data_IF_337469560332
#
_entry.id   IF_337469560332
#
_cell.length_a   1.000
_cell.length_b   1.000
_cell.length_c   1.000
_cell.angle_alpha   90.00
_cell.angle_beta   90.00
_cell.angle_gamma   90.00
#
_symmetry.space_group_name_H-M   'P 1'
#
loop_
_entity.id
_entity.type
_entity.pdbx_description
1 polymer ?
#
# COMPACT_ATOMS: atom_id res chain seq x y z
N UNK A 1 7.12 -21.18 13.02
CA UNK A 1 8.22 -21.77 11.63
C UNK A 1 7.83 -20.91 10.95
N UNK A 2 6.92 -21.03 9.88
CA UNK A 2 7.14 -20.09 8.39
C UNK A 2 8.00 -18.35 8.91
N UNK A 3 7.33 -18.12 10.20
CA UNK A 3 7.84 -16.70 10.32
C UNK A 3 9.51 -16.43 10.66
N UNK A 4 10.01 -17.48 11.09
CA UNK A 4 11.59 -17.48 11.50
C UNK A 4 12.17 -17.87 10.76
N UNK A 5 12.17 -18.84 9.55
CA UNK A 5 12.48 -19.63 8.70
C UNK A 5 12.62 -17.69 7.73
N UNK A 6 11.68 -17.13 7.75
CA UNK A 6 11.68 -16.00 6.82
C UNK A 6 12.65 -15.15 7.43
N UNK A 7 12.78 -14.70 9.02
CA UNK A 7 13.50 -13.74 9.81
C UNK A 7 15.46 -14.37 9.17
N UNK A 8 15.15 -15.54 9.25
CA UNK A 8 16.61 -16.33 9.59
C UNK A 8 17.33 -16.50 7.74
N UNK A 9 16.28 -15.96 6.97
CA UNK A 9 16.73 -15.67 5.55
C UNK A 9 16.69 -14.44 5.34
N UNK A 10 16.18 -13.63 6.44
CA UNK A 10 16.78 -11.66 5.94
C UNK A 10 18.29 -11.51 5.71
N UNK A 11 19.34 -12.40 6.32
CA UNK A 11 20.25 -11.57 6.26
C UNK A 11 21.06 -11.95 4.55
N UNK A 12 20.34 -13.18 3.60
CA UNK A 12 20.96 -13.57 2.89
C UNK A 12 20.54 -12.78 1.45
N UNK A 13 19.08 -11.11 1.73
CA UNK A 13 18.98 -10.49 1.13
C UNK A 13 19.83 -9.03 0.67
N UNK A 14 20.21 -8.91 -0.42
CA UNK A 14 20.42 -7.84 -0.50
C UNK A 14 19.50 -6.48 -0.70
N UNK A 15 19.89 -5.53 0.28
CA UNK A 15 18.99 -4.77 0.46
C UNK A 15 18.13 -3.63 -0.64
N UNK A 16 19.61 -3.18 -1.34
CA UNK A 16 18.87 -2.60 -2.45
C UNK A 16 18.60 -2.87 -3.43
N UNK A 17 18.00 -4.22 -3.37
CA UNK A 17 17.16 -4.99 -4.38
C UNK A 17 15.34 -4.80 -3.81
N UNK A 18 15.60 -5.12 -2.14
CA UNK A 18 13.93 -5.18 -2.25
C UNK A 18 12.96 -3.77 -2.81
N UNK A 19 11.72 -4.58 -3.16
CA UNK A 19 10.89 -3.47 -2.77
C UNK A 19 9.47 -3.86 -2.17
N UNK A 20 9.28 -3.03 -1.07
CA UNK A 20 8.09 -3.45 -0.52
C UNK A 20 6.58 -2.79 -1.02
N UNK A 21 5.69 -4.08 -1.17
CA UNK A 21 4.59 -2.83 -1.41
C UNK A 21 3.75 -3.53 -0.29
N UNK A 22 3.36 -1.86 -0.49
CA UNK A 22 1.80 -2.08 0.80
C UNK A 22 0.95 -1.44 0.16
N UNK A 23 -0.39 -1.15 0.86
CA UNK A 23 -1.63 -0.42 0.77
C UNK A 23 -1.94 0.21 1.95
N UNK A 24 -2.63 1.78 1.94
CA UNK A 24 -3.04 1.92 2.96
C UNK A 24 -4.09 3.03 2.70
N UNK A 25 -5.21 2.99 3.56
CA UNK A 25 -6.85 4.08 3.04
C UNK A 25 -6.41 4.94 3.87
N UNK A 26 -6.74 6.02 3.74
CA UNK A 26 -7.21 7.20 4.48
C UNK A 26 -8.45 7.32 3.74
N UNK A 27 -9.18 7.64 5.61
CA UNK A 27 -10.74 7.99 5.01
C UNK A 27 -11.01 10.04 5.53
N UNK A 28 -11.57 10.54 4.79
CA UNK A 28 -11.94 11.98 5.27
C UNK A 28 -12.78 12.43 6.55
N UNK A 29 -13.11 10.72 6.95
CA UNK A 29 -14.04 11.06 8.13
C UNK A 29 -13.33 11.15 9.37
N UNK A 30 -12.34 12.23 9.02
CA UNK A 30 -11.45 12.55 10.28
C UNK A 30 -11.77 13.51 11.67
N UNK A 31 -13.03 14.23 11.39
CA UNK A 31 -14.15 14.70 12.46
C UNK A 31 -13.82 14.00 13.68
N UNK A 32 -13.03 14.71 14.70
CA UNK A 32 -13.27 14.28 16.33
C UNK A 32 -15.27 13.61 16.62
N UNK A 33 -15.38 12.58 16.92
CA UNK A 33 -16.90 12.27 17.71
C UNK A 33 -16.70 12.66 19.17
N UNK A 34 -15.91 12.78 19.72
CA UNK A 34 -16.05 13.68 21.05
C UNK A 34 -14.82 14.42 21.30
N UNK A 35 -15.27 15.67 22.22
CA UNK A 35 -14.35 15.97 23.17
C UNK A 35 -14.80 16.91 24.22
N UNK A 36 -14.12 17.56 24.97
CA UNK A 36 -14.11 18.06 26.24
C UNK A 36 -14.61 19.55 26.27
N UNK A 37 -15.61 20.30 27.38
CA UNK A 37 -15.85 21.51 27.59
C UNK A 37 -16.14 21.65 29.02
N UNK A 38 -16.03 22.61 29.75
CA UNK A 38 -16.41 23.16 30.86
C UNK A 38 -17.66 22.62 31.35
N UNK A 39 -17.81 21.99 32.74
CA UNK A 39 -19.49 22.12 33.30
C UNK A 39 -20.20 22.57 32.86
N UNK A 40 -21.34 22.67 31.94
CA UNK A 40 -22.83 23.19 31.88
C UNK A 40 -22.23 24.15 30.37
N UNK A 41 -21.32 23.94 29.72
CA UNK A 41 -21.18 24.42 28.07
C UNK A 41 -21.38 23.94 27.54
N UNK A 42 -21.56 24.20 26.54
CA UNK A 42 -22.04 23.20 24.70
C UNK A 42 -20.50 23.16 24.24
N UNK A 43 -19.78 22.34 23.70
CA UNK A 43 -19.12 22.08 22.48
C UNK A 43 -19.56 22.28 21.26
N UNK A 44 -18.89 23.31 20.79
CA UNK A 44 -18.94 23.33 19.07
C UNK A 44 -17.83 23.31 18.73
N UNK A 45 -18.10 22.76 17.59
CA UNK A 45 -16.83 22.04 16.74
C UNK A 45 -17.25 22.46 15.37
N UNK A 46 -16.75 22.46 14.03
CA UNK A 46 -16.85 23.33 12.66
C UNK A 46 -16.52 21.87 12.15
N UNK A 47 -17.72 20.93 11.61
CA UNK A 47 -16.96 19.78 10.73
C UNK A 47 -17.46 19.92 9.52
N UNK A 48 -16.16 19.58 8.38
CA UNK A 48 -16.57 19.06 6.68
C UNK A 48 -17.97 18.93 6.54
N UNK A 49 -18.54 19.61 5.98
CA UNK A 49 -20.07 18.89 5.45
C UNK A 49 -20.01 17.78 4.34
N UNK A 50 -20.24 16.95 4.21
CA UNK A 50 -20.49 16.35 2.91
C UNK A 50 -20.62 14.61 3.19
N UNK A 51 -20.19 13.94 1.80
CA UNK A 51 -20.22 12.25 1.99
C UNK A 51 -18.30 12.15 2.32
N UNK A 52 -18.17 11.06 3.11
CA UNK A 52 -16.96 10.81 3.18
C UNK A 52 -16.54 9.89 2.37
N UNK A 53 -15.50 10.34 1.84
CA UNK A 53 -14.67 9.22 1.24
C UNK A 53 -13.45 8.60 1.79
N UNK A 54 -13.62 7.45 0.94
CA UNK A 54 -11.93 6.61 1.60
C UNK A 54 -11.23 6.69 0.21
N UNK A 55 -9.73 7.16 0.55
CA UNK A 55 -9.33 6.78 -0.77
C UNK A 55 -8.00 5.60 -0.47
N UNK A 56 -7.59 5.40 -1.06
CA UNK A 56 -7.08 4.10 -1.12
C UNK A 56 -5.52 4.38 -2.03
N UNK A 57 -4.21 4.61 -1.37
CA UNK A 57 -2.71 4.74 -1.76
C UNK A 57 -2.15 2.93 -1.52
N UNK A 58 -1.37 3.03 -2.84
CA UNK A 58 -0.58 1.91 -3.04
C UNK A 58 0.42 2.47 -3.56
N UNK A 59 1.75 2.10 -2.89
CA UNK A 59 3.00 2.27 -3.42
C UNK A 59 4.14 1.39 -3.49
N UNK A 60 5.42 1.40 -3.94
CA UNK A 60 6.47 0.37 -3.44
C UNK A 60 7.24 1.49 -2.78
N UNK A 61 8.02 0.74 -1.49
CA UNK A 61 9.41 1.75 -0.54
C UNK A 61 10.30 0.76 -1.17
N UNK A 62 11.49 1.38 -1.29
CA UNK A 62 12.68 0.78 -1.19
C UNK A 62 13.82 1.91 -0.26
N UNK A 63 15.01 1.35 -0.79
CA UNK A 63 16.40 2.10 0.20
C UNK A 63 15.89 3.92 -0.27
N UNK A 64 16.00 3.88 -1.78
CA UNK A 64 15.94 5.30 -2.41
C UNK A 64 14.75 6.38 -1.99
N UNK A 65 13.76 5.45 -1.48
CA UNK A 65 12.72 6.29 -1.24
C UNK A 65 11.15 4.99 -2.04
N UNK A 66 10.25 6.46 -1.52
CA UNK A 66 8.66 5.58 -2.54
C UNK A 66 8.86 5.49 -3.68
N UNK A 67 8.12 4.75 -4.72
CA UNK A 67 7.95 4.48 -5.61
C UNK A 67 6.77 4.32 -6.64
N UNK A 68 6.49 4.07 -7.73
CA UNK A 68 5.25 3.69 -8.07
C UNK A 68 4.07 4.20 -7.43
N UNK A 69 3.82 5.15 -6.78
CA UNK A 69 2.61 5.67 -6.13
C UNK A 69 1.39 5.60 -6.83
N UNK A 70 -0.05 5.11 -6.49
CA UNK A 70 -0.95 5.07 -6.82
C UNK A 70 -2.68 5.43 -6.03
N UNK A 71 -3.14 6.45 -6.29
CA UNK A 71 -4.11 6.87 -5.44
C UNK A 71 -5.67 6.32 -5.97
N UNK A 72 -6.76 5.99 -5.36
CA UNK A 72 -7.31 5.11 -6.43
C UNK A 72 -9.00 6.03 -5.13
N UNK A 73 -9.97 6.26 -5.22
CA UNK A 73 -11.23 6.68 -4.96
C UNK A 73 -11.97 5.36 -4.10
N UNK A 74 -11.49 4.22 -3.93
CA UNK A 74 -12.27 2.69 -4.15
C UNK A 74 -11.30 2.06 -3.33
N UNK A 75 -11.80 0.89 -2.57
CA UNK A 75 -10.82 -0.09 -2.27
C UNK A 75 -10.16 -0.66 -3.75
N UNK A 76 -8.81 -1.20 -3.04
CA UNK A 76 -8.26 -1.94 -3.60
C UNK A 76 -8.99 -3.66 -4.39
N UNK A 77 -8.91 -4.02 -5.07
CA UNK A 77 -9.37 -5.46 -5.43
C UNK A 77 -8.27 -5.94 -6.62
N UNK A 78 -8.59 -7.49 -6.82
CA UNK A 78 -7.32 -7.64 -7.44
C UNK A 78 -7.33 -6.94 -8.97
N UNK A 79 -8.36 -6.95 -9.73
CA UNK A 79 -8.35 -5.96 -10.65
C UNK A 79 -7.64 -4.72 -10.74
N UNK A 80 -7.72 -3.84 -9.77
CA UNK A 80 -7.30 -2.98 -9.68
C UNK A 80 -5.49 -3.06 -9.33
N UNK A 81 -5.47 -4.07 -8.39
CA UNK A 81 -3.75 -4.57 -8.45
C UNK A 81 -3.23 -5.17 -9.68
N UNK A 82 -3.89 -5.62 -10.13
CA UNK A 82 -3.06 -6.28 -11.65
C UNK A 82 -2.87 -5.30 -12.17
N UNK A 83 -3.45 -3.90 -12.27
CA UNK A 83 -3.84 -2.79 -13.31
C UNK A 83 -2.67 -1.96 -12.55
N UNK A 84 -2.48 -2.00 -11.42
CA UNK A 84 -0.99 -1.04 -10.76
C UNK A 84 0.35 -1.46 -10.84
N UNK A 85 -0.12 -3.13 -10.83
CA UNK A 85 1.39 -4.02 -11.21
C UNK A 85 1.60 -3.62 -13.11
N UNK A 86 1.00 -3.89 -13.25
CA UNK A 86 1.33 -3.91 -14.79
C UNK A 86 1.39 -2.34 -15.45
N UNK A 87 0.52 -1.60 -14.98
CA UNK A 87 0.78 0.08 -15.31
C UNK A 87 1.67 0.67 -14.86
N UNK A 88 2.27 0.53 -13.43
CA UNK A 88 2.54 1.51 -12.87
C UNK A 88 4.03 0.46 -12.17
N UNK A 89 4.08 -0.38 -11.61
CA UNK A 89 5.06 -1.01 -10.56
C UNK A 89 6.66 -1.61 -11.88
N UNK A 90 6.09 -2.13 -12.74
CA UNK A 90 6.83 -2.95 -13.52
C UNK A 90 7.62 -1.87 -13.78
N UNK A 91 7.52 -0.66 -14.29
CA UNK A 91 7.96 0.54 -14.97
C UNK A 91 9.33 0.61 -14.20
N UNK A 92 9.36 0.93 -12.39
CA UNK A 92 10.25 1.02 -11.64
C UNK A 92 11.05 0.35 -11.15
N UNK A 93 10.60 -1.20 -11.98
CA UNK A 93 11.13 -2.25 -11.32
C UNK A 93 12.43 -2.05 -12.46
N UNK A 94 13.80 -2.92 -11.78
CA UNK A 94 15.05 -3.29 -12.51
C UNK A 94 14.95 -4.44 -12.44
N UNK A 95 16.13 -5.31 -13.62
CA UNK A 95 16.47 -6.53 -13.65
C UNK A 95 16.99 -7.20 -12.17
N UNK A 96 16.72 -7.78 -11.34
CA UNK A 96 17.02 -8.34 -10.05
C UNK A 96 16.62 -7.91 -8.59
N UNK A 97 15.43 -7.10 -8.81
CA UNK A 97 14.90 -6.23 -7.70
C UNK A 97 13.65 -7.99 -7.44
N UNK A 98 13.86 -7.70 -6.08
CA UNK A 98 12.91 -8.34 -5.34
C UNK A 98 12.01 -7.85 -5.19
N UNK A 99 10.50 -8.02 -4.98
CA UNK A 99 9.60 -7.76 -4.99
C UNK A 99 8.98 -8.18 -3.66
N UNK A 100 8.43 -7.41 -2.67
CA UNK A 100 7.72 -8.02 -1.42
C UNK A 100 6.48 -7.23 -0.87
N UNK A 101 5.57 -8.25 -0.55
CA UNK A 101 4.14 -8.08 -0.71
C UNK A 101 3.97 -8.68 0.19
N UNK A 102 2.51 -8.67 0.75
CA UNK A 102 1.51 -9.41 2.34
C UNK A 102 1.03 -10.61 1.12
N UNK A 103 0.32 -11.31 1.69
CA UNK A 103 -0.08 -12.93 1.63
C UNK A 103 -1.84 -12.80 1.32
N UNK A 104 -1.95 -11.45 0.99
CA UNK A 104 -3.21 -11.17 0.52
C UNK A 104 -4.06 -11.91 -0.58
N UNK A 105 -4.64 -12.48 -1.07
CA UNK A 105 -5.52 -13.28 -2.24
C UNK A 105 -5.44 -12.14 -3.49
N UNK A 106 -5.29 -11.18 -3.40
CA UNK A 106 -5.48 -10.05 -4.45
C UNK A 106 -3.73 -9.94 -5.65
N UNK A 107 -2.89 -10.28 -4.55
CA UNK A 107 -1.73 -10.33 -4.98
C UNK A 107 -1.28 -11.58 -5.36
N UNK A 108 -1.71 -12.44 -5.55
CA UNK A 108 -1.95 -14.35 -5.80
C UNK A 108 -2.04 -14.17 -7.58
N UNK A 109 -2.59 -13.04 -8.17
CA UNK A 109 -3.39 -13.12 -9.45
C UNK A 109 -1.50 -13.58 -10.53
N UNK A 110 -1.97 -14.08 -11.40
CA UNK A 110 -1.40 -15.21 -12.61
C UNK A 110 -0.41 -14.02 -13.25
N UNK A 111 -1.10 -12.81 -13.39
CA UNK A 111 -0.74 -11.76 -14.44
C UNK A 111 0.52 -10.91 -13.34
N UNK A 112 -0.02 -10.70 -12.20
CA UNK A 112 0.67 -10.06 -11.19
C UNK A 112 2.10 -10.72 -11.44
N UNK A 113 2.55 -12.07 -11.14
CA UNK A 113 3.57 -12.76 -11.51
C UNK A 113 4.08 -12.82 -12.75
N UNK A 114 3.62 -12.66 -13.81
CA UNK A 114 3.95 -12.78 -15.28
C UNK A 114 4.82 -11.46 -15.18
N UNK A 115 3.71 -10.37 -14.93
CA UNK A 115 4.12 -9.16 -15.19
C UNK A 115 5.28 -8.68 -14.24
N UNK A 116 5.79 -8.88 -13.15
CA UNK A 116 7.29 -8.54 -12.75
C UNK A 116 7.90 -9.49 -13.22
N UNK A 117 7.89 -10.75 -13.96
CA UNK A 117 8.76 -11.50 -13.96
C UNK A 117 8.78 -11.18 -15.51
N UNK A 118 8.68 -10.30 -16.42
CA UNK A 118 8.66 -9.95 -17.87
C UNK A 118 9.56 -8.62 -17.77
N UNK A 119 9.86 -8.26 -16.44
CA UNK A 119 10.99 -7.12 -16.22
C UNK A 119 12.07 -7.89 -16.26
N UNK A 120 12.52 -8.92 -16.18
CA UNK A 120 13.56 -9.69 -16.37
C UNK A 120 14.86 -9.61 -17.18
N UNK A 121 14.59 -8.70 -18.45
CA UNK A 121 15.26 -8.64 -19.30
C UNK A 121 16.04 -7.13 -19.39
#
# INVERSE_FOLDING_TARGET
MRRLAWFEAQPDLDPDRLVFIDETWASTAIARTHGRAPRGERLRIGVPFGHWKTTTFVAGLRLSGIVAPMVLDALINQRAFDAYVDQILVHELKPGDIVIMDNLSSHKSPAVRTAIKSRRR
#
